data_IF_989127022901
#
_entry.id   IF_989127022901
#
_cell.length_a   1.000
_cell.length_b   1.000
_cell.length_c   1.000
_cell.angle_alpha   90.00
_cell.angle_beta   90.00
_cell.angle_gamma   90.00
#
_symmetry.space_group_name_H-M   'P 1'
#
loop_
_entity.id
_entity.type
_entity.pdbx_description
1 polymer ?
#
# COMPACT_ATOMS: atom_id res chain seq x y z
N UNK A 1 26.69 -13.80 25.04
CA UNK A 1 27.33 -13.32 23.84
C UNK A 1 27.85 -13.92 22.92
N UNK A 2 27.89 -14.80 21.80
CA UNK A 2 28.92 -15.81 21.12
C UNK A 2 29.20 -15.25 19.46
N UNK A 3 30.60 -15.49 19.56
CA UNK A 3 30.97 -14.79 18.55
C UNK A 3 31.50 -16.16 17.48
N UNK A 4 31.08 -16.55 16.55
CA UNK A 4 31.68 -17.15 15.04
C UNK A 4 32.57 -15.84 14.64
N UNK A 5 33.63 -16.18 14.34
CA UNK A 5 34.31 -14.77 13.47
C UNK A 5 34.82 -15.23 11.95
N UNK A 6 34.10 -16.28 11.66
CA UNK A 6 33.81 -17.07 10.26
C UNK A 6 32.74 -18.25 9.75
N UNK A 7 31.87 -17.66 9.58
CA UNK A 7 30.76 -18.73 9.26
C UNK A 7 29.98 -18.07 7.49
N UNK A 8 29.23 -19.26 7.48
CA UNK A 8 28.44 -18.97 6.51
C UNK A 8 26.57 -18.24 7.04
N UNK A 9 26.25 -17.64 6.22
CA UNK A 9 25.06 -16.79 7.07
C UNK A 9 24.36 -16.67 5.59
N UNK A 10 23.46 -17.35 6.09
CA UNK A 10 22.03 -17.55 5.09
C UNK A 10 20.96 -16.37 5.46
N UNK A 11 20.81 -15.53 4.71
CA UNK A 11 19.53 -13.99 5.11
C UNK A 11 18.36 -14.81 3.97
N UNK A 12 17.14 -14.57 4.62
CA UNK A 12 16.16 -14.95 3.78
C UNK A 12 15.56 -13.54 3.59
N UNK A 13 14.87 -12.81 2.48
CA UNK A 13 14.61 -12.03 2.36
C UNK A 13 13.06 -12.04 1.78
N UNK A 14 11.76 -11.61 2.27
CA UNK A 14 10.57 -11.63 1.67
C UNK A 14 10.05 -10.85 1.73
N UNK A 15 8.91 -10.37 0.30
CA UNK A 15 7.92 -9.46 0.01
C UNK A 15 7.14 -9.23 1.03
N UNK A 16 6.18 -7.94 1.77
CA UNK A 16 5.59 -8.46 2.03
C UNK A 16 3.87 -8.95 2.21
N UNK A 17 3.73 -8.73 0.59
CA UNK A 17 3.09 -9.28 -0.03
C UNK A 17 3.77 -10.17 -1.83
N UNK A 18 2.66 -10.86 -2.22
CA UNK A 18 3.65 -11.50 -3.51
C UNK A 18 3.56 -10.36 -4.91
N UNK A 19 5.04 -10.38 -4.91
CA UNK A 19 5.40 -9.45 -6.53
C UNK A 19 6.72 -10.61 -7.33
N UNK A 20 7.21 -10.14 -7.51
CA UNK A 20 8.28 -10.45 -8.45
C UNK A 20 9.41 -10.65 -8.22
N UNK A 21 10.36 -11.61 -8.30
CA UNK A 21 12.10 -11.61 -8.10
C UNK A 21 12.17 -11.13 -8.92
N UNK A 22 13.49 -10.51 -9.18
CA UNK A 22 14.06 -9.17 -10.15
C UNK A 22 15.43 -10.61 -10.35
N UNK A 23 16.21 -11.54 -9.93
CA UNK A 23 17.37 -11.72 -9.87
C UNK A 23 17.00 -13.61 -10.09
N UNK A 24 18.20 -14.35 -10.05
CA UNK A 24 17.71 -15.96 -10.60
C UNK A 24 18.78 -16.35 -9.28
N UNK A 25 18.35 -17.75 -9.11
CA UNK A 25 19.37 -18.59 -8.51
C UNK A 25 20.83 -18.53 -9.03
N UNK A 26 21.62 -18.36 -8.44
CA UNK A 26 23.43 -18.30 -8.77
C UNK A 26 23.52 -17.11 -8.77
N UNK A 27 23.10 -15.69 -8.64
CA UNK A 27 23.12 -14.50 -9.17
C UNK A 27 23.90 -14.02 -7.71
N UNK A 28 25.23 -13.17 -8.30
CA UNK A 28 25.72 -12.33 -7.27
C UNK A 28 25.24 -10.89 -6.92
N UNK A 29 25.18 -10.69 -5.79
CA UNK A 29 24.32 -9.18 -5.37
C UNK A 29 24.63 -8.26 -4.62
N UNK A 30 24.74 -7.02 -4.78
CA UNK A 30 25.14 -6.22 -3.36
C UNK A 30 24.11 -5.84 -2.43
N UNK A 31 24.43 -5.15 -1.49
CA UNK A 31 23.71 -5.09 -0.43
C UNK A 31 22.30 -4.46 -0.71
N UNK A 32 22.76 -3.10 -1.45
CA UNK A 32 21.46 -2.27 -1.89
C UNK A 32 20.80 -2.20 -3.48
N UNK A 33 21.46 -3.48 -3.91
CA UNK A 33 20.48 -4.22 -5.72
C UNK A 33 19.14 -4.04 -4.98
N UNK A 34 18.11 -3.69 -5.81
CA UNK A 34 16.93 -4.32 -5.78
C UNK A 34 16.93 -5.59 -6.22
N UNK A 35 16.12 -6.66 -5.13
CA UNK A 35 16.17 -8.26 -6.22
C UNK A 35 15.10 -8.79 -6.31
N UNK A 36 13.77 -7.43 -5.47
CA UNK A 36 12.35 -8.44 -6.07
C UNK A 36 11.57 -6.69 -5.39
N UNK A 37 10.61 -6.95 -6.37
CA UNK A 37 9.50 -5.39 -6.54
C UNK A 37 7.88 -6.40 -6.22
N UNK A 38 7.37 -5.62 -5.77
CA UNK A 38 5.83 -5.98 -5.69
C UNK A 38 4.64 -4.51 -5.53
N UNK A 39 3.69 -4.75 -6.21
CA UNK A 39 2.80 -3.55 -5.74
C UNK A 39 1.84 -3.48 -4.88
N UNK A 40 1.76 -2.72 -3.92
CA UNK A 40 1.07 -2.81 -2.69
C UNK A 40 -0.41 -2.11 -2.91
N UNK A 41 -1.47 -2.72 -2.62
CA UNK A 41 -3.03 -2.48 -3.01
C UNK A 41 -3.10 -1.12 -2.91
N UNK A 42 -3.28 -0.13 -3.07
CA UNK A 42 -3.49 1.53 -2.85
C UNK A 42 -4.35 1.58 -1.22
N UNK A 43 -4.13 2.16 -0.43
CA UNK A 43 -5.47 2.96 0.64
C UNK A 43 -6.71 2.56 0.36
N UNK A 44 -7.41 2.37 0.60
CA UNK A 44 -9.07 2.60 0.54
C UNK A 44 -9.63 3.70 1.21
N UNK A 45 -9.91 4.74 0.13
CA UNK A 45 -10.78 6.04 0.75
C UNK A 45 -11.85 6.53 0.77
N UNK A 46 -12.67 6.66 1.63
CA UNK A 46 -14.45 6.97 1.03
C UNK A 46 -15.06 8.71 1.24
N UNK A 47 -15.53 8.89 -0.04
CA UNK A 47 -16.31 9.90 -0.15
C UNK A 47 -17.93 9.50 0.65
N UNK A 48 -17.87 10.23 1.70
CA UNK A 48 -19.55 10.36 2.11
C UNK A 48 -20.67 11.13 1.10
N UNK A 49 -20.45 10.49 -0.14
CA UNK A 49 -21.62 11.29 -1.12
C UNK A 49 -22.82 11.73 -1.09
N UNK A 50 -23.67 10.97 -0.24
CA UNK A 50 -24.97 10.91 -0.20
C UNK A 50 -24.89 11.76 0.95
N UNK A 51 -24.38 12.27 2.20
CA UNK A 51 -24.26 12.95 2.71
C UNK A 51 -23.75 14.64 2.39
N UNK A 52 -22.79 14.71 1.73
CA UNK A 52 -22.25 15.65 1.04
C UNK A 52 -23.29 16.24 -0.14
N UNK A 53 -23.92 15.76 -0.98
CA UNK A 53 -24.59 15.89 -1.43
C UNK A 53 -26.70 15.92 -1.16
N UNK A 54 -26.96 15.59 0.35
CA UNK A 54 -28.08 15.67 0.61
C UNK A 54 -29.17 14.89 0.06
N UNK A 55 -28.76 13.84 0.35
CA UNK A 55 -29.73 12.81 -0.73
C UNK A 55 -29.74 11.39 -0.16
N UNK A 56 -30.83 10.68 -0.05
CA UNK A 56 -30.55 8.86 0.76
C UNK A 56 -29.75 8.35 0.29
N UNK A 57 -29.47 7.25 0.57
CA UNK A 57 -27.95 5.70 0.31
C UNK A 57 -28.66 5.54 -0.68
N UNK A 58 -29.83 5.23 -1.09
CA UNK A 58 -30.25 3.81 -1.98
C UNK A 58 -30.47 5.37 -3.35
N UNK A 59 -30.28 6.91 -2.94
CA UNK A 59 -30.25 7.24 -4.43
C UNK A 59 -28.79 7.62 -5.05
N UNK A 60 -27.84 6.63 -4.21
CA UNK A 60 -26.50 7.14 -4.64
C UNK A 60 -25.94 6.50 -6.47
N UNK A 61 -26.75 5.57 -6.27
CA UNK A 61 -26.76 5.05 -7.60
C UNK A 61 -27.01 5.55 -8.92
N UNK A 62 -28.18 6.16 -8.66
CA UNK A 62 -28.58 6.91 -9.65
C UNK A 62 -27.93 8.41 -9.71
N UNK A 63 -27.64 8.74 -9.16
CA UNK A 63 -26.90 10.37 -8.53
C UNK A 63 -25.65 10.40 -8.67
N UNK A 64 -24.80 9.51 -9.04
CA UNK A 64 -23.26 9.54 -8.77
C UNK A 64 -22.64 9.47 -9.96
N UNK A 65 -21.77 10.23 -10.96
CA UNK A 65 -21.62 9.91 -12.62
C UNK A 65 -20.67 8.63 -12.76
N UNK A 66 -20.09 7.97 -11.72
CA UNK A 66 -18.87 6.73 -12.51
C UNK A 66 -19.61 5.57 -11.91
N UNK A 67 -19.03 5.03 -11.96
CA UNK A 67 -19.50 3.23 -11.72
C UNK A 67 -18.31 2.72 -11.06
N UNK A 68 -18.41 1.46 -10.71
CA UNK A 68 -17.34 0.64 -10.41
C UNK A 68 -16.38 0.38 -11.10
N UNK A 69 -15.06 0.25 -11.05
CA UNK A 69 -14.23 0.45 -11.92
C UNK A 69 -13.50 1.69 -12.90
N UNK A 70 -14.58 2.82 -12.56
CA UNK A 70 -14.01 4.06 -13.53
C UNK A 70 -12.69 4.75 -12.65
N UNK A 71 -12.10 5.35 -13.22
CA UNK A 71 -11.13 6.66 -12.47
C UNK A 71 -11.89 7.92 -12.03
N UNK A 72 -11.06 8.32 -10.75
CA UNK A 72 -11.55 9.71 -10.38
C UNK A 72 -10.30 10.58 -10.29
N UNK A 73 -10.32 11.60 -10.43
CA UNK A 73 -9.37 12.53 -10.36
C UNK A 73 -9.58 13.64 -9.34
N UNK A 74 -8.85 13.82 -8.53
CA UNK A 74 -8.87 15.03 -7.48
C UNK A 74 -8.91 16.29 -8.24
N UNK A 75 -10.11 16.85 -7.60
CA UNK A 75 -11.03 18.15 -8.15
C UNK A 75 -11.93 17.87 -9.11
N UNK A 76 -11.89 16.88 -9.62
CA UNK A 76 -12.82 16.21 -10.59
C UNK A 76 -14.34 16.47 -10.26
N UNK A 77 -15.30 17.24 -10.88
CA UNK A 77 -16.80 17.37 -10.23
C UNK A 77 -17.21 15.81 -10.34
N UNK A 78 -18.29 15.32 -9.35
CA UNK A 78 -19.05 14.15 -9.24
C UNK A 78 -19.97 14.65 -8.64
N UNK A 79 -20.66 15.59 -8.66
CA UNK A 79 -22.18 15.76 -8.35
C UNK A 79 -22.18 17.61 -8.44
N UNK A 80 -23.58 17.86 -8.74
CA UNK A 80 -24.47 18.92 -8.94
C UNK A 80 -25.36 18.94 -8.17
N UNK A 81 -25.75 20.51 -7.08
CA UNK A 81 -27.12 20.40 -6.56
C UNK A 81 -28.16 20.79 -7.64
N UNK A 82 -28.93 20.02 -7.93
CA UNK A 82 -30.38 20.32 -8.36
C UNK A 82 -31.21 20.80 -7.37
N UNK A 83 -31.85 22.05 -7.44
CA UNK A 83 -32.76 22.91 -6.70
C UNK A 83 -32.78 24.24 -7.16
N UNK A 84 -34.17 24.97 -6.84
CA UNK A 84 -34.61 26.28 -7.07
C UNK A 84 -33.46 27.12 -6.16
N UNK A 85 -33.07 26.65 -4.81
CA UNK A 85 -32.09 27.31 -4.16
C UNK A 85 -30.81 27.22 -4.50
N UNK A 86 -30.31 26.41 -5.27
CA UNK A 86 -29.35 26.19 -5.23
C UNK A 86 -28.68 26.57 -6.79
N UNK A 87 -29.75 26.99 -7.38
CA UNK A 87 -29.62 27.78 -8.22
C UNK A 87 -29.97 29.35 -8.09
N UNK A 88 -30.70 29.65 -7.24
CA UNK A 88 -30.45 31.08 -6.77
C UNK A 88 -29.09 31.25 -5.97
N UNK A 89 -28.66 30.47 -5.67
CA UNK A 89 -27.51 30.72 -4.47
C UNK A 89 -26.25 30.45 -4.79
N UNK A 90 -25.84 30.05 -6.44
CA UNK A 90 -24.72 29.21 -7.07
C UNK A 90 -23.79 28.60 -6.37
N UNK A 91 -24.58 27.44 -5.92
CA UNK A 91 -23.56 26.39 -5.01
C UNK A 91 -22.67 25.79 -5.89
N UNK A 92 -21.89 26.07 -5.51
CA UNK A 92 -20.08 25.17 -5.85
C UNK A 92 -20.77 23.50 -5.88
N UNK A 93 -20.54 23.18 -7.57
CA UNK A 93 -20.43 21.75 -7.79
C UNK A 93 -19.99 21.00 -6.46
N UNK A 94 -20.27 19.41 -6.14
CA UNK A 94 -19.29 18.96 -5.32
C UNK A 94 -18.44 17.99 -5.75
N UNK A 95 -16.70 18.43 -5.84
CA UNK A 95 -15.44 18.00 -6.13
C UNK A 95 -15.31 16.79 -5.48
N UNK A 96 -14.38 15.81 -5.96
CA UNK A 96 -13.72 14.80 -4.95
C UNK A 96 -12.57 15.72 -4.91
N UNK A 97 -12.25 15.04 -3.33
CA UNK A 97 -11.41 15.55 -2.75
C UNK A 97 -9.74 13.95 -2.24
N UNK A 98 -10.31 12.88 -3.31
CA UNK A 98 -9.38 11.99 -3.39
C UNK A 98 -9.07 11.71 -4.69
N UNK A 99 -7.91 10.33 -5.40
CA UNK A 99 -7.80 10.27 -6.44
C UNK A 99 -8.00 8.86 -6.51
N UNK A 100 -8.22 8.02 -7.52
CA UNK A 100 -7.95 6.96 -7.46
C UNK A 100 -9.40 6.08 -8.51
N UNK A 101 -9.83 5.15 -8.36
CA UNK A 101 -10.91 4.09 -8.99
C UNK A 101 -12.00 3.43 -8.21
N UNK A 102 -13.01 3.66 -8.50
CA UNK A 102 -14.32 3.83 -7.68
C UNK A 102 -14.51 2.37 -7.17
N UNK A 103 -14.32 1.70 -6.25
CA UNK A 103 -13.90 0.08 -6.02
C UNK A 103 -15.49 -0.30 -5.53
N UNK A 104 -15.99 0.51 -4.81
CA UNK A 104 -17.67 -0.04 -4.51
C UNK A 104 -18.71 0.99 -4.66
N UNK A 105 -19.55 1.17 -4.88
CA UNK A 105 -20.93 2.23 -4.06
C UNK A 105 -21.65 1.37 -3.22
N UNK A 106 -21.76 1.93 -1.85
CA UNK A 106 -22.54 1.71 -1.31
C UNK A 106 -23.92 2.16 -0.74
N UNK A 107 -24.97 1.37 -1.34
CA UNK A 107 -26.15 2.03 -1.13
C UNK A 107 -26.70 2.02 0.02
N UNK A 108 -26.37 1.32 1.01
CA UNK A 108 -26.69 1.14 2.21
C UNK A 108 -26.24 2.46 3.33
N UNK A 109 -25.02 2.58 2.89
CA UNK A 109 -24.20 3.64 4.02
C UNK A 109 -24.21 4.71 3.37
N UNK A 110 -24.57 5.04 1.86
CA UNK A 110 -24.60 6.30 0.63
C UNK A 110 -23.07 6.28 0.73
N UNK A 111 -21.92 6.07 0.54
CA UNK A 111 -20.67 6.07 0.43
C UNK A 111 -19.72 6.03 -0.96
N UNK A 112 -19.24 6.06 -1.48
CA UNK A 112 -18.50 5.88 -2.46
C UNK A 112 -16.74 5.35 -2.11
N UNK A 113 -16.43 4.05 -2.21
CA UNK A 113 -15.31 3.32 -1.61
C UNK A 113 -14.15 3.74 -3.43
N UNK A 114 -13.02 4.46 -2.97
CA UNK A 114 -11.93 4.97 -4.28
C UNK A 114 -10.48 4.16 -3.54
N UNK A 115 -10.16 3.25 -4.31
CA UNK A 115 -9.03 2.91 -4.13
C UNK A 115 -8.37 3.52 -4.54
N UNK A 116 -7.02 4.22 -4.69
CA UNK A 116 -6.05 5.10 -4.94
C UNK A 116 -4.84 4.43 -5.86
N UNK A 117 -4.27 4.89 -6.17
CA UNK A 117 -2.86 3.93 -7.11
C UNK A 117 -2.51 2.99 -6.01
N UNK A 118 -2.07 1.89 -6.49
CA UNK A 118 -1.13 1.36 -6.27
C UNK A 118 0.77 1.98 -6.03
N UNK A 119 1.32 1.27 -4.98
CA UNK A 119 2.24 1.77 -4.01
C UNK A 119 3.16 0.61 -4.47
N UNK A 120 4.66 1.07 -4.91
CA UNK A 120 5.51 0.31 -5.34
C UNK A 120 6.35 -0.01 -4.20
N UNK A 121 6.89 -1.38 -4.10
CA UNK A 121 7.56 -2.21 -2.56
C UNK A 121 8.73 -2.35 -3.55
N UNK A 122 9.34 -2.27 -2.89
CA UNK A 122 10.91 -2.64 -3.49
C UNK A 122 12.24 -3.27 -2.41
N UNK A 123 12.39 -4.65 -3.40
CA UNK A 123 13.14 -5.32 -1.66
C UNK A 123 14.43 -5.18 -1.74
N UNK A 124 15.52 -4.43 -1.19
CA UNK A 124 16.77 -4.95 -1.46
C UNK A 124 17.87 -6.50 -0.86
N UNK A 125 18.63 -6.56 -1.18
CA UNK A 125 19.42 -8.17 -0.93
C UNK A 125 19.79 -7.86 0.49
N UNK A 126 20.04 -6.57 1.38
CA UNK A 126 20.21 -6.15 2.74
C UNK A 126 21.77 -6.43 3.22
N UNK A 127 21.96 -7.61 2.33
CA UNK A 127 23.47 -8.26 2.42
C UNK A 127 24.12 -8.91 0.86
N UNK A 128 25.40 -8.53 1.16
CA UNK A 128 26.14 -9.18 -0.37
C UNK A 128 26.27 -10.10 -0.28
N UNK A 129 25.64 -10.82 -1.27
CA UNK A 129 26.44 -12.68 -1.54
C UNK A 129 25.55 -13.10 -3.12
N UNK A 130 25.63 -14.38 -2.53
CA UNK A 130 25.22 -15.29 -3.44
C UNK A 130 23.56 -15.46 -3.59
N UNK A 131 22.56 -15.32 -4.21
CA UNK A 131 21.54 -16.06 -4.57
C UNK A 131 21.54 -17.52 -4.59
N UNK A 132 20.84 -17.96 -2.80
CA UNK A 132 20.96 -19.51 -3.41
C UNK A 132 19.72 -20.59 -3.42
N UNK A 133 18.90 -19.67 -3.02
CA UNK A 133 17.08 -20.26 -3.61
C UNK A 133 16.22 -19.09 -3.81
N UNK A 134 15.22 -19.16 -4.67
CA UNK A 134 14.20 -18.13 -5.00
C UNK A 134 12.89 -19.10 -4.67
N UNK A 135 11.83 -17.80 -3.78
CA UNK A 135 10.50 -18.49 -3.33
C UNK A 135 9.91 -17.96 -4.29
N UNK A 136 9.25 -18.19 -5.03
CA UNK A 136 8.26 -17.68 -6.27
C UNK A 136 7.36 -16.93 -5.23
N UNK A 137 7.55 -15.84 -6.25
CA UNK A 137 6.53 -14.83 -5.31
C UNK A 137 6.47 -13.60 -4.19
N UNK A 138 7.26 -14.60 -3.50
CA UNK A 138 7.41 -14.24 -1.90
C UNK A 138 9.38 -13.37 -2.36
N UNK A 139 10.16 -13.97 -2.56
CA UNK A 139 11.62 -14.01 -2.31
C UNK A 139 12.77 -14.45 -2.66
N UNK A 140 13.58 -14.27 -2.12
CA UNK A 140 14.86 -15.06 -2.05
C UNK A 140 15.80 -15.68 -0.66
N UNK A 141 16.49 -16.29 -1.09
CA UNK A 141 17.78 -16.49 0.49
C UNK A 141 19.00 -16.21 -0.49
N UNK A 142 19.86 -15.70 0.28
CA UNK A 142 21.07 -14.83 0.20
C UNK A 142 22.35 -15.45 0.96
N UNK A 143 23.35 -16.00 0.49
CA UNK A 143 24.56 -16.48 1.05
C UNK A 143 25.41 -15.79 1.53
N UNK A 144 26.16 -15.63 2.61
CA UNK A 144 27.77 -14.73 2.13
C UNK A 144 28.20 -15.10 3.33
N UNK A 145 29.79 -15.01 3.40
CA UNK A 145 30.46 -15.20 4.40
C UNK A 145 30.47 -14.50 5.07
N UNK A 146 30.58 -14.30 6.15
CA UNK A 146 30.88 -13.16 7.28
C UNK A 146 31.51 -13.71 9.21
N UNK A 147 31.80 -12.88 9.60
CA UNK A 147 31.30 -12.90 10.89
C UNK A 147 30.10 -12.62 11.71
N UNK A 148 29.98 -13.84 12.64
CA UNK A 148 28.46 -13.39 13.21
C UNK A 148 28.46 -13.30 14.53
N UNK A 149 27.57 -12.27 14.93
CA UNK A 149 27.83 -11.83 16.95
C UNK A 149 26.38 -12.48 16.79
N UNK A 150 26.06 -12.93 18.19
CA UNK A 150 24.38 -13.35 18.47
C UNK A 150 24.23 -12.97 19.84
N UNK A 151 23.68 -12.59 20.68
CA UNK A 151 23.24 -11.75 21.43
C UNK A 151 22.30 -11.90 21.68
N UNK A 152 21.03 -12.05 23.43
CA UNK A 152 20.07 -11.87 23.81
C UNK A 152 20.16 -10.54 24.14
N UNK A 153 19.27 -9.33 23.56
CA UNK A 153 19.28 -8.34 24.05
C UNK A 153 17.79 -7.79 25.04
N UNK A 154 17.84 -7.51 25.88
CA UNK A 154 16.83 -7.17 27.15
C UNK A 154 16.04 -5.78 26.46
N UNK A 155 14.95 -5.97 26.57
CA UNK A 155 13.94 -4.52 26.51
C UNK A 155 13.95 -4.60 27.94
N UNK A 156 14.23 -3.93 28.35
CA UNK A 156 13.82 -3.01 29.96
C UNK A 156 12.74 -2.19 29.97
N UNK A 157 11.56 -2.28 31.01
CA UNK A 157 10.46 -1.04 30.62
C UNK A 157 10.98 -0.10 31.53
N UNK A 158 10.46 0.96 31.43
CA UNK A 158 10.65 2.58 31.46
C UNK A 158 10.82 2.04 33.39
N UNK A 159 11.90 2.70 34.06
CA UNK A 159 11.82 3.35 35.37
C UNK A 159 12.19 4.52 35.45
N UNK A 160 11.52 4.78 36.46
CA UNK A 160 12.09 6.55 37.33
C UNK A 160 12.55 6.37 38.72
N UNK A 161 13.88 6.73 38.47
CA UNK A 161 14.44 6.63 39.51
C UNK A 161 14.06 7.36 40.96
N UNK A 162 14.55 7.71 42.04
CA UNK A 162 14.21 8.80 42.79
C UNK A 162 14.53 10.12 42.76
#
# INVERSE_FOLDING_TARGET
MTVSRDTVVKRTRRLPIKGEVMVAQGDSVTADQIVARALLPGPLLTIKYSEKMGISPSQIRSKFPKNEGDAIVKEEQIGEFTGFLAKLFKTPPLTSDVEGTVEAISEITGNVLVRTAPIPVQMDAYIPGKVVEIIPEEGLVIETRAAMVQGIFGVGGERRGP
#
